data_IF_490134969235
#
_entry.id   IF_490134969235
#
_cell.length_a   1.000
_cell.length_b   1.000
_cell.length_c   1.000
_cell.angle_alpha   90.00
_cell.angle_beta   90.00
_cell.angle_gamma   90.00
#
_symmetry.space_group_name_H-M   'P 1'
#
loop_
_entity.id
_entity.type
_entity.pdbx_description
1 polymer ?
#
# COMPACT_ATOMS: atom_id res chain seq x y z
N UNK A 1 12.70 23.75 15.62
CA UNK A 1 11.79 23.32 14.82
C UNK A 1 10.29 23.06 15.86
N UNK A 2 9.96 23.48 17.13
CA UNK A 2 8.92 22.86 17.54
C UNK A 2 7.75 24.54 17.54
N UNK A 3 8.87 25.59 17.74
CA UNK A 3 7.65 27.38 17.48
C UNK A 3 7.19 27.43 16.10
N UNK A 4 8.15 26.83 14.88
CA UNK A 4 6.90 26.99 13.84
C UNK A 4 6.05 26.10 13.82
N UNK A 5 5.72 24.98 14.19
CA UNK A 5 4.21 24.06 14.19
C UNK A 5 3.63 24.64 14.89
N UNK A 6 3.89 25.30 15.86
CA UNK A 6 2.87 25.65 17.39
C UNK A 6 2.28 27.42 16.46
N UNK A 7 3.43 28.15 15.75
CA UNK A 7 2.33 29.19 14.87
C UNK A 7 1.27 28.44 13.62
N UNK A 8 1.67 27.25 13.57
CA UNK A 8 0.92 26.73 12.16
C UNK A 8 -0.59 25.88 12.84
N UNK A 9 -0.19 26.24 14.46
CA UNK A 9 -1.68 25.64 15.27
C UNK A 9 -1.88 24.18 15.09
N UNK A 10 -0.10 23.43 15.06
CA UNK A 10 -0.29 22.02 14.75
C UNK A 10 0.17 21.50 16.57
N UNK A 11 -0.42 21.24 17.10
CA UNK A 11 -0.18 20.74 18.58
C UNK A 11 0.24 19.08 18.24
N UNK A 12 1.60 18.64 18.13
CA UNK A 12 1.91 17.41 18.14
C UNK A 12 1.44 16.67 19.06
N UNK A 13 0.33 15.95 19.27
CA UNK A 13 0.28 14.78 20.51
C UNK A 13 1.11 14.22 20.40
N UNK A 14 1.45 13.27 21.88
CA UNK A 14 2.42 12.04 22.28
C UNK A 14 1.87 11.13 20.48
N UNK A 15 3.14 10.97 19.95
CA UNK A 15 2.97 9.81 19.37
C UNK A 15 3.14 10.37 17.36
N UNK A 16 2.99 11.52 17.44
CA UNK A 16 3.33 12.32 16.43
C UNK A 16 3.96 11.38 15.66
N UNK A 17 5.50 12.04 15.96
CA UNK A 17 6.66 11.61 15.23
C UNK A 17 6.56 10.02 15.07
N UNK A 18 5.97 8.93 15.85
CA UNK A 18 5.69 7.77 15.49
C UNK A 18 5.13 6.87 14.24
N UNK A 19 3.51 8.33 14.55
CA UNK A 19 2.65 8.44 13.57
C UNK A 19 3.19 8.58 11.80
N UNK A 20 4.35 10.02 11.84
CA UNK A 20 4.99 10.03 10.47
C UNK A 20 5.94 8.86 10.41
N UNK A 21 6.89 8.48 10.77
CA UNK A 21 7.54 7.44 10.70
C UNK A 21 6.61 6.10 10.13
N UNK A 22 5.54 6.10 10.46
CA UNK A 22 4.68 4.97 10.27
C UNK A 22 3.69 5.44 8.44
N UNK A 23 3.72 6.87 8.79
CA UNK A 23 3.42 6.81 7.47
C UNK A 23 3.39 6.22 5.80
N UNK A 24 4.70 6.65 5.99
CA UNK A 24 5.20 5.57 4.81
C UNK A 24 4.68 4.44 4.34
N UNK A 25 5.03 3.20 5.35
CA UNK A 25 4.36 1.97 5.29
C UNK A 25 2.72 2.29 4.89
N UNK A 26 2.04 2.83 5.90
CA UNK A 26 0.48 2.94 5.54
C UNK A 26 -0.08 3.45 4.53
N UNK A 27 1.13 4.30 3.55
CA UNK A 27 0.81 4.22 2.29
C UNK A 27 0.80 3.60 1.87
N UNK A 28 2.21 3.11 1.22
CA UNK A 28 2.23 2.05 0.69
C UNK A 28 1.21 0.83 1.06
N UNK A 29 0.62 -0.11 2.14
CA UNK A 29 -0.03 -0.95 1.95
C UNK A 29 -1.14 -0.29 1.55
N UNK A 30 -2.03 0.90 1.22
CA UNK A 30 -2.62 1.17 0.90
C UNK A 30 -2.74 1.61 -1.19
N UNK A 31 -1.94 1.57 -1.10
CA UNK A 31 -1.33 1.45 -2.67
C UNK A 31 -1.46 0.00 -2.63
N UNK A 32 -0.42 -0.79 -2.59
CA UNK A 32 -0.55 -2.10 -2.77
C UNK A 32 -2.04 -2.82 -2.86
N UNK A 33 -2.97 -2.23 -1.67
CA UNK A 33 -4.24 -2.53 -1.64
C UNK A 33 -4.96 -2.58 -2.92
N UNK A 34 -5.17 -1.15 -3.88
CA UNK A 34 -5.50 -0.14 -4.62
C UNK A 34 -5.00 -0.85 -5.95
N UNK A 35 -3.74 -1.22 -6.27
CA UNK A 35 -2.80 -1.02 -7.01
C UNK A 35 -2.90 -3.23 -7.59
N UNK A 36 -2.62 -3.74 -6.21
CA UNK A 36 -2.01 -5.16 -6.23
C UNK A 36 -3.61 -6.35 -6.00
N UNK A 37 -4.90 -5.72 -5.76
CA UNK A 37 -6.07 -6.69 -5.44
C UNK A 37 -6.72 -5.52 -6.53
N UNK A 38 -7.09 -4.62 -6.41
CA UNK A 38 -8.46 -4.18 -7.21
C UNK A 38 -7.79 -3.49 -8.67
N UNK A 39 -6.64 -4.05 -9.28
CA UNK A 39 -6.30 -3.67 -10.70
C UNK A 39 -6.92 -3.50 -11.56
N UNK A 40 -7.89 -4.96 -11.66
CA UNK A 40 -8.86 -5.67 -12.63
C UNK A 40 -10.24 -4.68 -12.86
N UNK A 41 -10.00 -3.77 -11.72
CA UNK A 41 -11.15 -2.51 -11.97
C UNK A 41 -11.13 -1.10 -12.01
N UNK A 42 -9.90 -0.65 -12.34
CA UNK A 42 -8.91 0.37 -13.12
C UNK A 42 -9.42 0.65 -14.67
N UNK A 43 -9.72 1.54 -15.12
CA UNK A 43 -10.22 2.07 -16.00
C UNK A 43 -9.87 1.34 -17.19
N UNK A 44 -7.75 1.27 -17.20
CA UNK A 44 -7.33 1.01 -17.91
C UNK A 44 -6.78 -0.72 -18.20
N UNK A 45 -7.97 -1.32 -17.19
CA UNK A 45 -7.86 -2.85 -17.19
C UNK A 45 -9.25 -3.52 -17.17
N UNK A 46 -10.42 -2.49 -17.10
CA UNK A 46 -12.10 -2.52 -16.59
C UNK A 46 -12.39 -3.39 -18.30
N UNK A 47 -11.80 -2.92 -19.35
CA UNK A 47 -11.84 -3.82 -20.45
C UNK A 47 -11.76 -4.59 -21.59
N UNK A 48 -10.80 -4.81 -20.68
CA UNK A 48 -9.95 -6.30 -20.72
C UNK A 48 -10.76 -7.31 -20.14
N UNK A 49 -11.72 -7.76 -18.82
CA UNK A 49 -12.11 -8.56 -18.33
C UNK A 49 -13.11 -9.59 -18.54
N UNK A 50 -13.43 -9.25 -20.03
CA UNK A 50 -13.72 -10.18 -21.31
C UNK A 50 -13.03 -10.72 -21.98
N UNK A 51 -12.01 -10.16 -21.91
CA UNK A 51 -10.69 -11.10 -22.72
C UNK A 51 -9.55 -10.95 -21.93
N UNK A 52 -9.04 -11.87 -21.00
CA UNK A 52 -7.97 -11.55 -20.24
C UNK A 52 -6.96 -12.09 -20.48
N UNK A 53 -6.64 -12.77 -21.73
CA UNK A 53 -5.92 -13.56 -22.88
C UNK A 53 -5.43 -12.69 -23.60
N UNK A 54 -6.14 -11.58 -24.16
CA UNK A 54 -5.74 -11.13 -25.44
C UNK A 54 -4.77 -10.08 -25.81
N UNK A 55 -4.05 -9.63 -26.98
CA UNK A 55 -2.96 -8.87 -26.91
C UNK A 55 -3.41 -7.36 -27.56
N UNK A 56 -4.88 -6.85 -27.59
CA UNK A 56 -5.18 -5.68 -28.09
C UNK A 56 -4.41 -4.88 -28.16
N UNK A 57 -3.74 -4.16 -28.50
CA UNK A 57 -3.41 -2.80 -28.26
C UNK A 57 -3.59 -1.52 -27.67
N UNK A 58 -5.14 -1.67 -28.54
CA UNK A 58 -6.24 -0.51 -28.28
C UNK A 58 -6.04 -0.14 -27.05
N UNK A 59 -7.01 -1.75 -26.72
CA UNK A 59 -7.68 -1.55 -25.47
C UNK A 59 -6.12 -2.19 -24.30
N UNK A 60 -5.40 -2.45 -24.53
CA UNK A 60 -4.28 -3.24 -23.50
C UNK A 60 -2.73 -2.19 -23.57
N UNK A 61 -2.58 -1.47 -24.35
CA UNK A 61 -1.40 -0.61 -24.35
C UNK A 61 -1.35 0.00 -22.99
N UNK A 62 -2.17 0.15 -22.08
CA UNK A 62 -1.77 0.89 -20.32
C UNK A 62 -2.00 -0.09 -19.75
N UNK A 63 -2.40 -1.31 -19.88
CA UNK A 63 -2.67 -2.55 -18.59
C UNK A 63 -0.92 -3.25 -18.24
N UNK A 64 -1.66 -3.37 -16.84
CA UNK A 64 0.14 -3.70 -16.22
C UNK A 64 -0.02 -5.68 -17.00
N UNK A 65 -0.03 -5.50 -18.01
CA UNK A 65 -0.08 -7.41 -18.33
C UNK A 65 -0.13 -7.83 -20.03
N UNK A 66 -0.39 -7.30 -20.98
CA UNK A 66 -0.11 -7.49 -22.05
C UNK A 66 -0.85 -8.06 -22.73
N UNK A 67 -0.52 -9.42 -23.18
CA UNK A 67 -1.68 -10.92 -23.39
C UNK A 67 -2.29 -11.99 -22.54
N UNK A 68 -1.85 -11.55 -21.35
CA UNK A 68 -1.60 -12.10 -20.18
C UNK A 68 -2.07 -11.71 -18.65
N UNK A 69 -2.92 -11.02 -18.66
CA UNK A 69 -3.71 -9.66 -17.92
C UNK A 69 -3.61 -10.31 -16.70
N UNK A 70 -4.57 -11.21 -16.91
CA UNK A 70 -4.75 -12.42 -14.88
C UNK A 70 -3.44 -13.20 -14.58
N UNK A 71 -2.54 -13.27 -15.54
CA UNK A 71 -1.66 -14.08 -14.83
C UNK A 71 -0.32 -12.98 -14.35
N UNK A 72 0.10 -11.95 -15.29
CA UNK A 72 0.37 -10.45 -14.51
C UNK A 72 -0.36 -10.21 -13.34
N UNK A 73 -1.25 -9.85 -13.62
CA UNK A 73 -2.12 -9.28 -11.93
C UNK A 73 -1.48 -10.29 -11.05
N UNK A 74 -1.88 -11.87 -11.21
CA UNK A 74 -2.06 -12.67 -9.96
C UNK A 74 -0.57 -12.26 -9.69
N UNK A 75 0.84 -12.24 -10.38
CA UNK A 75 1.58 -11.99 -9.78
C UNK A 75 2.08 -11.11 -8.97
N UNK A 76 1.32 -9.81 -9.47
CA UNK A 76 1.63 -8.98 -8.92
C UNK A 76 0.69 -8.74 -7.75
N UNK A 77 -0.11 -9.53 -7.26
CA UNK A 77 -1.01 -9.25 -5.91
C UNK A 77 0.09 -10.14 -5.37
N UNK A 78 0.38 -11.56 -5.40
CA UNK A 78 1.14 -11.71 -4.64
C UNK A 78 2.33 -11.25 -4.27
N UNK A 79 2.82 -10.36 -5.08
CA UNK A 79 4.18 -9.70 -4.28
C UNK A 79 3.65 -8.60 -3.09
N UNK A 80 2.44 -7.87 -3.93
CA UNK A 80 1.76 -6.85 -3.14
C UNK A 80 1.50 -7.45 -2.00
N UNK A 81 0.81 -8.78 -1.85
CA UNK A 81 1.11 -9.25 -0.44
C UNK A 81 2.00 -9.84 0.29
N UNK A 82 2.97 -10.04 -0.28
CA UNK A 82 4.21 -10.40 0.54
C UNK A 82 4.95 -8.69 1.00
N UNK A 83 5.00 -7.88 0.28
CA UNK A 83 5.25 -6.46 0.75
C UNK A 83 4.31 -5.48 1.92
N UNK A 84 2.64 -6.25 1.45
CA UNK A 84 2.21 -5.91 2.60
C UNK A 84 2.61 -6.67 3.74
N UNK A 85 2.53 -7.64 3.88
CA UNK A 85 3.20 -8.51 4.88
C UNK A 85 4.11 -7.55 5.52
N UNK A 86 5.32 -7.68 5.18
CA UNK A 86 6.81 -6.52 5.68
C UNK A 86 5.84 -5.35 6.03
N UNK A 87 5.35 -4.81 5.63
CA UNK A 87 4.75 -3.39 6.38
C UNK A 87 4.09 -3.69 7.29
N UNK A 88 3.19 -4.53 7.72
CA UNK A 88 2.48 -4.77 8.99
C UNK A 88 3.15 -5.03 9.52
N UNK A 89 4.33 -6.07 9.53
CA UNK A 89 5.36 -6.26 10.89
C UNK A 89 6.06 -5.31 10.94
N UNK A 90 6.73 -4.33 10.13
CA UNK A 90 7.44 -3.22 10.71
C UNK A 90 6.45 -2.20 11.51
N UNK A 91 5.20 -2.04 11.08
CA UNK A 91 4.46 -1.36 11.93
C UNK A 91 3.78 -1.62 13.23
N UNK A 92 3.72 -2.80 13.36
CA UNK A 92 3.86 -3.93 14.98
C UNK A 92 5.08 -3.82 15.72
N UNK A 93 6.16 -3.83 14.84
CA UNK A 93 7.62 -3.57 15.65
C UNK A 93 7.50 -2.03 16.09
N UNK A 94 7.01 -1.00 15.09
CA UNK A 94 7.04 0.45 15.47
C UNK A 94 6.32 0.96 16.40
N UNK A 95 5.17 0.15 16.54
CA UNK A 95 3.85 0.21 17.66
C UNK A 95 3.93 -0.85 18.76
N UNK A 96 4.77 -1.70 19.04
CA UNK A 96 4.55 -2.75 20.09
C UNK A 96 4.61 -1.99 21.62
N UNK A 97 3.73 -1.96 22.60
CA UNK A 97 4.03 -1.11 23.72
C UNK A 97 5.77 -1.85 24.53
N UNK A 98 6.05 -0.53 25.22
CA UNK A 98 7.12 -1.32 26.24
C UNK A 98 6.24 -2.72 26.95
N UNK A 99 6.44 -4.04 27.01
CA UNK A 99 5.96 -4.26 27.92
C UNK A 99 5.69 -3.45 29.61
N UNK A 100 4.57 -3.24 30.16
CA UNK A 100 4.52 -2.16 31.10
C UNK A 100 5.11 -3.78 32.02
N UNK A 101 5.74 -3.34 32.88
CA UNK A 101 6.71 -3.97 33.79
C UNK A 101 6.52 -5.56 34.61
N UNK A 102 6.88 -6.57 34.02
CA UNK A 102 6.60 -7.62 35.13
C UNK A 102 7.16 -7.16 36.15
N UNK A 103 7.09 -6.54 37.29
CA UNK A 103 6.79 -6.05 39.02
C UNK A 103 6.43 -7.10 39.83
N UNK A 104 6.91 -7.52 40.37
CA UNK A 104 8.13 -8.66 40.96
C UNK A 104 7.86 -9.68 40.81
#
# INVERSE_FOLDING_TARGET
>A
MTALLVRLGVHPRPGFVRALAASPLVLLVVYLAARGWFYPLWPDTVGAIGHPFTADPIVLGGAWGGPTLVGAWAVHAAIALGVQAVCLALLRLLYRAPERGRLP
#
